data_IF_475123637725
#
_entry.id   IF_475123637725
#
_cell.length_a   1.000
_cell.length_b   1.000
_cell.length_c   1.000
_cell.angle_alpha   90.00
_cell.angle_beta   90.00
_cell.angle_gamma   90.00
#
_symmetry.space_group_name_H-M   'P 1'
#
loop_
_entity.id
_entity.type
_entity.pdbx_description
1 polymer ?
#
# COMPACT_ATOMS: atom_id res chain seq x y z
N UNK A 1 11.37 2.81 -30.52
CA UNK A 1 12.29 2.70 -29.24
C UNK A 1 11.56 3.80 -28.04
N UNK A 2 10.42 4.49 -28.50
CA UNK A 2 10.04 5.75 -27.58
C UNK A 2 8.87 4.66 -26.27
N UNK A 3 8.64 3.18 -26.02
CA UNK A 3 7.71 2.64 -25.19
C UNK A 3 8.74 2.51 -23.70
N UNK A 4 10.18 2.42 -23.99
CA UNK A 4 10.58 1.72 -22.65
C UNK A 4 10.97 2.72 -21.41
N UNK A 5 10.84 4.28 -21.72
CA UNK A 5 11.25 5.03 -20.84
C UNK A 5 9.71 4.87 -20.05
N UNK A 6 8.83 5.13 -21.07
CA UNK A 6 6.92 5.26 -20.15
C UNK A 6 6.84 3.82 -19.49
N UNK A 7 6.92 2.79 -19.90
CA UNK A 7 7.50 1.52 -19.11
C UNK A 7 7.91 1.47 -17.91
N UNK A 8 8.98 1.84 -17.92
CA UNK A 8 9.57 1.82 -16.73
C UNK A 8 9.10 2.71 -15.61
N UNK A 9 7.98 3.27 -15.60
CA UNK A 9 7.54 4.42 -14.80
C UNK A 9 5.93 3.95 -14.76
N UNK A 10 5.04 3.46 -15.70
CA UNK A 10 3.97 2.99 -15.96
C UNK A 10 3.65 1.44 -15.11
N UNK A 11 4.55 1.03 -15.41
CA UNK A 11 4.58 -0.88 -15.16
C UNK A 11 4.32 -0.67 -13.33
N UNK A 12 4.98 -0.37 -13.12
CA UNK A 12 5.23 -0.10 -11.27
C UNK A 12 3.94 0.53 -10.73
N UNK A 13 3.87 1.51 -10.98
CA UNK A 13 2.39 2.69 -10.69
C UNK A 13 1.20 1.42 -10.84
N UNK A 14 1.33 0.92 -11.96
CA UNK A 14 -0.33 0.40 -12.09
C UNK A 14 -0.19 -1.14 -11.56
N UNK A 15 1.08 -1.91 -11.26
CA UNK A 15 1.47 -2.42 -10.25
C UNK A 15 0.67 -2.02 -9.00
N UNK A 16 1.29 -0.72 -8.44
CA UNK A 16 0.98 0.08 -7.09
C UNK A 16 -0.62 0.43 -7.11
N UNK A 17 -1.38 0.95 -8.10
CA UNK A 17 -2.61 0.90 -7.95
C UNK A 17 -3.27 -0.60 -7.62
N UNK A 18 -2.90 -1.60 -7.71
CA UNK A 18 -3.42 -2.83 -7.77
C UNK A 18 -2.79 -3.73 -5.98
N UNK A 19 -1.34 -3.21 -5.65
CA UNK A 19 -1.40 -3.75 -4.31
C UNK A 19 -1.83 -2.61 -3.43
N UNK A 20 -1.95 -1.64 -3.38
CA UNK A 20 -2.19 -0.32 -2.76
C UNK A 20 -2.68 -0.74 -1.64
N UNK A 21 -1.86 -0.86 -0.45
CA UNK A 21 -1.80 -1.15 0.66
C UNK A 21 -0.74 0.06 1.19
N UNK A 22 -0.63 1.10 2.19
CA UNK A 22 0.38 1.71 2.76
C UNK A 22 1.49 0.62 3.40
N UNK A 23 0.89 -0.42 4.55
CA UNK A 23 1.95 -1.24 4.81
C UNK A 23 2.44 -2.15 4.65
N UNK A 24 1.27 -2.87 3.58
CA UNK A 24 2.42 -3.97 2.55
C UNK A 24 3.29 -3.03 1.84
N UNK A 25 2.98 -1.75 0.98
CA UNK A 25 4.31 -1.19 0.21
C UNK A 25 5.25 -0.72 1.08
N UNK A 26 4.91 0.04 2.61
CA UNK A 26 6.07 0.14 3.24
C UNK A 26 7.20 -1.07 3.56
N UNK A 27 6.61 -2.35 3.73
CA UNK A 27 7.44 -3.58 4.10
C UNK A 27 8.61 -3.65 2.66
N UNK A 28 7.85 -3.62 1.17
CA UNK A 28 8.28 -4.08 0.21
C UNK A 28 9.24 -2.69 0.10
N UNK A 29 9.07 -2.02 -0.17
CA UNK A 29 10.38 -0.57 -0.38
C UNK A 29 11.11 -0.52 1.02
N UNK A 30 11.09 -0.99 2.34
CA UNK A 30 12.07 -1.66 3.21
C UNK A 30 12.93 -2.16 2.55
N UNK A 31 11.82 -3.73 2.01
CA UNK A 31 12.55 -4.72 1.71
C UNK A 31 14.10 -4.08 0.60
N UNK A 32 13.32 -3.42 -0.73
CA UNK A 32 14.15 -2.84 -1.50
C UNK A 32 15.18 -2.16 -1.43
N UNK A 33 15.24 -0.89 -0.16
CA UNK A 33 16.30 0.01 0.01
C UNK A 33 17.35 -0.46 1.36
N UNK A 34 16.76 -1.94 1.93
CA UNK A 34 17.97 -2.48 1.92
C UNK A 34 18.65 -3.28 1.30
N UNK A 35 18.64 -4.02 0.10
CA UNK A 35 18.89 -4.70 -1.05
C UNK A 35 19.76 -3.69 -2.16
N UNK A 36 19.32 -2.59 -2.17
CA UNK A 36 20.26 -1.29 -2.84
C UNK A 36 21.66 -1.04 -2.12
N UNK A 37 21.08 -0.48 -0.40
CA UNK A 37 22.17 -0.17 0.53
C UNK A 37 23.40 -1.45 0.00
N UNK A 38 23.07 -2.77 -0.25
CA UNK A 38 23.85 -4.26 0.18
C UNK A 38 24.20 -3.99 -1.02
N UNK A 39 24.14 -3.34 -1.99
CA UNK A 39 24.89 -4.23 -3.75
C UNK A 39 25.74 -4.10 -3.72
N UNK A 40 26.76 -3.47 -3.10
CA UNK A 40 28.09 -3.86 -3.10
C UNK A 40 28.83 -5.18 -2.59
N UNK A 41 28.25 -5.81 -1.74
CA UNK A 41 28.34 -6.77 -0.74
C UNK A 41 27.94 -8.03 -1.80
N UNK A 42 26.07 -8.06 -2.27
CA UNK A 42 26.10 -9.03 -3.65
C UNK A 42 27.03 -9.09 -4.92
N UNK A 43 27.30 -7.74 -4.94
CA UNK A 43 27.95 -8.22 -6.30
C UNK A 43 29.64 -8.29 -5.94
N UNK A 44 29.87 -8.58 -5.17
CA UNK A 44 31.55 -9.02 -4.55
C UNK A 44 31.21 -10.47 -4.51
N UNK A 45 29.87 -11.35 -3.49
CA UNK A 45 29.70 -12.54 -3.52
C UNK A 45 29.36 -13.20 -5.01
N UNK A 46 28.51 -12.63 -6.05
CA UNK A 46 28.67 -12.90 -7.39
C UNK A 46 29.97 -13.49 -7.86
N UNK A 47 31.41 -12.59 -7.55
CA UNK A 47 32.34 -13.28 -8.51
C UNK A 47 32.81 -14.19 -7.74
N UNK A 48 32.72 -14.75 -6.41
CA UNK A 48 33.15 -16.13 -5.70
C UNK A 48 32.14 -17.29 -5.91
N UNK A 49 30.63 -17.25 -6.51
CA UNK A 49 30.30 -18.37 -6.45
C UNK A 49 29.58 -18.81 -7.59
N UNK A 50 30.35 -18.53 -9.07
CA UNK A 50 30.13 -19.24 -9.90
C UNK A 50 30.60 -20.85 -10.04
N UNK A 51 31.57 -21.42 -9.12
CA UNK A 51 31.53 -22.86 -9.08
C UNK A 51 30.34 -23.71 -7.90
N UNK A 52 29.98 -23.02 -7.10
CA UNK A 52 28.72 -23.43 -6.20
C UNK A 52 27.06 -23.51 -7.11
N UNK A 53 27.38 -23.08 -8.52
CA UNK A 53 26.63 -22.50 -9.16
C UNK A 53 24.85 -23.43 -9.90
N UNK A 54 25.66 -24.53 -9.74
CA UNK A 54 24.56 -25.38 -10.18
C UNK A 54 23.77 -26.69 -9.68
N UNK A 55 23.71 -26.62 -7.90
CA UNK A 55 22.44 -26.76 -7.56
C UNK A 55 21.36 -26.36 -6.92
N UNK A 56 21.59 -25.11 -7.17
CA UNK A 56 20.31 -24.18 -6.51
C UNK A 56 19.90 -22.98 -7.62
N UNK A 57 19.54 -23.71 -8.85
CA UNK A 57 19.73 -22.53 -9.96
C UNK A 57 18.45 -21.93 -10.07
N UNK A 58 17.14 -22.62 -9.16
CA UNK A 58 16.15 -21.80 -9.22
C UNK A 58 15.80 -20.36 -8.39
N UNK A 59 16.40 -20.65 -6.83
CA UNK A 59 16.36 -19.31 -6.11
C UNK A 59 17.28 -18.28 -6.72
N UNK A 60 18.48 -18.73 -7.13
CA UNK A 60 19.39 -18.04 -7.62
C UNK A 60 18.84 -16.95 -8.48
N UNK A 61 18.05 -17.78 -9.73
CA UNK A 61 17.48 -16.94 -10.98
C UNK A 61 16.58 -15.65 -10.50
N UNK A 62 16.02 -15.80 -9.21
CA UNK A 62 14.64 -15.14 -8.65
C UNK A 62 15.64 -13.83 -8.25
N UNK A 63 17.03 -14.19 -7.59
CA UNK A 63 17.78 -13.13 -6.94
C UNK A 63 18.78 -12.19 -7.58
N UNK A 64 18.97 -13.00 -8.80
CA UNK A 64 19.61 -12.57 -10.25
C UNK A 64 18.45 -11.47 -10.57
N UNK A 65 17.50 -11.71 -11.05
CA UNK A 65 16.39 -10.93 -11.76
C UNK A 65 15.64 -10.12 -10.87
N UNK A 66 15.47 -10.22 -9.54
CA UNK A 66 15.55 -9.01 -8.84
C UNK A 66 16.75 -7.52 -8.14
N UNK A 67 17.66 -8.53 -8.51
CA UNK A 67 18.93 -7.88 -8.65
C UNK A 67 19.26 -6.42 -10.13
N UNK A 68 18.85 -7.14 -10.57
CA UNK A 68 18.52 -6.51 -12.25
C UNK A 68 17.50 -5.52 -11.99
N UNK A 69 16.57 -5.75 -11.16
CA UNK A 69 14.92 -4.83 -11.01
C UNK A 69 15.05 -4.11 -10.07
N UNK A 70 16.54 -4.01 -9.12
CA UNK A 70 16.18 -3.04 -8.20
C UNK A 70 15.62 -1.79 -7.61
N UNK A 71 15.85 -1.09 -8.95
CA UNK A 71 15.20 0.43 -8.95
C UNK A 71 13.95 0.14 -8.96
N UNK A 72 13.48 -0.64 -10.14
CA UNK A 72 11.77 -1.13 -10.34
C UNK A 72 11.08 -1.46 -9.10
N UNK A 73 11.64 -2.69 -8.33
CA UNK A 73 11.09 -2.81 -7.31
C UNK A 73 11.11 -1.97 -5.96
N UNK A 74 11.84 -0.87 -5.91
CA UNK A 74 11.99 0.42 -5.35
C UNK A 74 10.48 1.03 -5.51
N UNK A 75 10.81 1.83 -7.08
CA UNK A 75 9.62 2.02 -7.29
C UNK A 75 8.13 1.88 -7.06
N UNK A 76 8.31 0.01 -7.27
CA UNK A 76 7.06 -0.53 -7.22
C UNK A 76 6.99 -0.61 -4.93
N UNK A 77 7.33 -0.21 -4.62
CA UNK A 77 7.22 0.21 -3.31
C UNK A 77 6.65 1.80 -2.78
N UNK A 78 8.11 2.01 -3.97
CA UNK A 78 7.29 3.78 -3.52
C UNK A 78 5.79 4.38 -3.70
N UNK A 79 5.60 3.46 -5.04
CA UNK A 79 4.00 4.35 -5.39
C UNK A 79 3.25 3.56 -4.37
N UNK A 80 3.67 2.05 -4.18
CA UNK A 80 2.13 1.83 -3.03
C UNK A 80 2.21 2.17 -2.03
N UNK A 81 3.01 3.15 -1.50
CA UNK A 81 2.92 3.84 -0.27
C UNK A 81 2.00 5.10 -0.95
N UNK A 82 2.32 5.60 -1.94
CA UNK A 82 1.35 6.73 -2.11
C UNK A 82 -0.05 6.58 -2.96
N UNK A 83 -0.18 5.02 -3.44
CA UNK A 83 -1.78 4.53 -3.26
C UNK A 83 -1.82 4.77 -2.53
N UNK A 84 -1.74 3.81 -1.48
CA UNK A 84 -2.31 3.37 0.00
C UNK A 84 -2.27 4.30 0.60
N UNK A 85 -1.16 5.67 0.54
CA UNK A 85 -2.09 7.44 1.29
C UNK A 85 -3.41 7.66 0.68
N UNK A 86 -3.45 7.71 -0.40
CA UNK A 86 -4.48 7.77 -1.37
C UNK A 86 -5.88 7.07 -0.80
N UNK A 87 -5.63 5.56 -1.30
CA UNK A 87 -7.01 4.97 0.04
C UNK A 87 -7.32 4.89 0.83
N UNK A 88 -6.28 5.69 1.73
CA UNK A 88 -6.74 5.76 3.44
C UNK A 88 -6.40 4.49 3.82
N UNK A 89 -5.75 3.12 3.11
CA UNK A 89 -5.56 2.15 4.12
C UNK A 89 -4.30 1.60 4.40
N UNK A 90 -4.00 1.19 5.51
CA UNK A 90 -2.98 0.97 6.45
C UNK A 90 -3.23 -0.32 7.12
N UNK A 91 -2.67 -1.42 6.54
CA UNK A 91 -2.87 -2.43 7.16
C UNK A 91 -4.30 -3.02 7.47
N UNK A 92 -5.28 -2.58 6.36
CA UNK A 92 -6.84 -2.65 6.72
C UNK A 92 -7.27 -1.80 7.86
N UNK A 93 -6.67 -1.01 8.37
CA UNK A 93 -7.16 0.20 9.06
C UNK A 93 -6.77 1.89 8.04
N UNK A 94 -8.29 2.01 8.35
CA UNK A 94 -8.14 3.29 7.83
C UNK A 94 -8.45 4.68 8.84
N UNK A 95 -7.15 5.62 8.46
CA UNK A 95 -6.16 6.65 9.08
C UNK A 95 -7.66 7.93 9.02
N UNK A 96 -8.39 7.75 10.09
CA UNK A 96 -8.98 9.35 10.07
C UNK A 96 -8.16 11.25 10.60
N UNK A 97 -7.07 10.97 9.76
CA UNK A 97 -6.32 12.15 9.41
C UNK A 97 -6.58 13.73 9.48
N UNK A 98 -8.36 13.51 8.54
CA UNK A 98 -8.94 14.89 8.67
C UNK A 98 -10.29 14.85 9.47
N UNK A 99 -10.21 13.96 9.98
CA UNK A 99 -11.78 14.30 10.68
C UNK A 99 -13.02 12.68 9.31
N UNK A 100 -13.80 12.85 10.40
CA UNK A 100 -15.07 12.15 8.83
C UNK A 100 -15.74 13.05 8.33
N UNK A 101 -15.60 13.40 6.78
CA UNK A 101 -16.62 14.18 6.43
C UNK A 101 -18.41 13.79 6.51
N UNK A 102 -18.57 12.62 6.90
CA UNK A 102 -19.82 12.18 7.90
C UNK A 102 -19.93 12.26 8.92
N UNK A 103 -21.17 12.78 9.58
CA UNK A 103 -21.51 12.54 10.24
C UNK A 103 -22.67 11.83 10.83
N UNK A 104 -22.70 11.41 12.03
CA UNK A 104 -23.81 10.40 12.69
C UNK A 104 -25.25 11.71 12.75
N UNK A 105 -26.15 11.31 11.93
CA UNK A 105 -27.58 11.87 12.17
C UNK A 105 -28.54 11.31 13.38
N UNK A 106 -28.38 10.29 13.86
CA UNK A 106 -28.70 9.10 14.91
C UNK A 106 -28.48 9.98 16.84
N UNK A 107 -28.90 10.40 17.56
CA UNK A 107 -28.88 10.71 18.82
C UNK A 107 -28.16 9.24 19.64
N UNK A 108 -27.36 9.25 20.46
CA UNK A 108 -27.19 8.08 21.09
C UNK A 108 -27.95 7.43 21.67
N UNK A 109 -29.02 8.01 22.34
CA UNK A 109 -30.30 7.35 23.07
C UNK A 109 -31.26 7.05 21.79
N UNK A 110 -31.20 6.95 20.84
CA UNK A 110 -32.07 6.31 19.68
C UNK A 110 -31.32 5.35 19.12
N UNK A 111 -29.76 5.32 19.04
CA UNK A 111 -28.85 4.00 18.68
C UNK A 111 -29.52 3.52 20.12
N UNK A 112 -29.43 3.39 21.55
CA UNK A 112 -29.75 2.37 22.61
C UNK A 112 -31.33 1.81 22.70
N UNK A 113 -31.89 2.43 21.89
CA UNK A 113 -33.53 2.13 22.04
C UNK A 113 -34.31 1.17 20.76
N UNK A 114 -33.08 1.23 19.59
CA UNK A 114 -33.23 0.03 18.86
C UNK A 114 -32.54 -0.96 18.88
N UNK A 115 -33.36 -2.41 18.67
CA UNK A 115 -32.89 -3.39 18.61
C UNK A 115 -31.38 -3.60 17.57
N UNK A 116 -30.62 -4.65 18.31
CA UNK A 116 -29.10 -4.63 17.41
C UNK A 116 -29.24 -5.18 16.16
N UNK A 117 -29.98 -5.44 15.45
CA UNK A 117 -30.23 -6.17 14.26
C UNK A 117 -30.79 -5.17 13.33
N UNK A 118 -31.23 -4.03 13.76
CA UNK A 118 -32.21 -2.83 12.83
C UNK A 118 -31.38 -2.01 12.09
N UNK A 119 -30.81 -2.82 10.33
CA UNK A 119 -30.47 -1.77 9.84
C UNK A 119 -30.46 -0.68 9.56
N UNK A 120 -29.66 0.67 9.97
CA UNK A 120 -29.74 1.82 9.83
C UNK A 120 -28.71 2.13 8.67
N UNK A 121 -29.33 2.87 8.08
CA UNK A 121 -28.51 3.11 6.78
C UNK A 121 -28.24 4.65 7.20
N UNK A 122 -27.16 5.06 6.72
CA UNK A 122 -26.94 6.85 6.53
C UNK A 122 -27.25 7.14 4.90
N UNK A 123 -28.45 8.28 5.23
CA UNK A 123 -29.23 8.84 3.74
C UNK A 123 -27.92 10.29 3.54
N UNK A 124 -27.52 10.08 2.69
CA UNK A 124 -26.55 10.88 1.58
C UNK A 124 -27.28 12.37 1.97
N UNK A 125 -28.47 12.48 2.09
CA UNK A 125 -28.69 14.11 2.04
C UNK A 125 -29.03 14.46 3.32
N UNK A 126 -28.14 14.08 4.87
CA UNK A 126 -28.22 14.00 5.67
C UNK A 126 -26.67 13.97 6.69
N UNK A 127 -26.06 13.62 5.66
CA UNK A 127 -24.70 13.35 5.95
C UNK A 127 -23.67 14.61 6.70
N UNK A 128 -23.92 15.30 6.37
CA UNK A 128 -23.65 16.88 7.01
C UNK A 128 -24.01 17.66 7.74
N UNK A 129 -25.66 17.77 7.80
CA UNK A 129 -26.37 18.30 8.87
C UNK A 129 -25.89 17.79 10.41
N UNK A 130 -26.00 18.88 10.85
CA UNK A 130 -25.95 18.31 12.98
C UNK A 130 -27.49 18.22 12.86
N UNK A 131 -27.83 17.04 13.07
CA UNK A 131 -29.41 16.74 13.83
C UNK A 131 -29.27 17.04 15.03
N UNK A 132 -27.39 17.27 15.84
CA UNK A 132 -27.72 18.03 17.16
C UNK A 132 -28.72 19.90 16.75
N UNK A 133 -30.05 19.75 16.30
CA UNK A 133 -30.07 21.18 16.62
C UNK A 133 -31.39 21.00 17.55
N UNK A 134 -31.03 20.71 19.29
CA UNK A 134 -31.93 21.15 19.77
C UNK A 134 -31.25 21.63 21.14
N UNK A 135 -30.54 23.44 21.59
CA UNK A 135 -30.10 23.80 22.05
C UNK A 135 -30.15 23.39 23.66
N UNK A 136 -29.75 24.07 24.41
CA UNK A 136 -30.02 24.22 25.84
C UNK A 136 -30.64 23.84 27.17
#
# INVERSE_FOLDING_TARGET
MLSAPYTMITFPFLFALMFGDLGHGLIMFLAALFFIMKEKQLEAARISDEVKLRFILGVLHIFQTFFGGRYVIFLMGCFSIYTGFIYNDAFSKSFNLFGSSWRNIYSRRFLDDQPAERFLMFTPEWAYYNVVGVSW
#
